data_IF_176484084802
#
_entry.id   IF_176484084802
#
_cell.length_a   1.000
_cell.length_b   1.000
_cell.length_c   1.000
_cell.angle_alpha   90.00
_cell.angle_beta   90.00
_cell.angle_gamma   90.00
#
_symmetry.space_group_name_H-M   'P 1'
#
loop_
_entity.id
_entity.type
_entity.pdbx_description
1 polymer ?
#
# COMPACT_ATOMS: atom_id res chain seq x y z
N UNK A 1 1.78 -58.40 -5.58
CA UNK A 1 1.90 -57.38 -4.19
C UNK A 1 2.25 -56.07 -5.51
N UNK A 2 1.67 -56.01 -6.75
CA UNK A 2 1.88 -54.92 -7.86
C UNK A 2 0.59 -53.90 -7.97
N UNK A 3 -0.82 -54.47 -7.45
CA UNK A 3 -1.42 -53.49 -7.38
C UNK A 3 -1.99 -52.82 -6.60
N UNK A 4 -1.66 -52.91 -5.24
CA UNK A 4 -1.86 -51.95 -4.39
C UNK A 4 -0.74 -50.66 -4.26
N UNK A 5 0.10 -50.41 -4.58
CA UNK A 5 1.41 -49.71 -5.00
C UNK A 5 0.68 -48.72 -6.23
N UNK A 6 0.06 -49.58 -7.23
CA UNK A 6 -0.30 -48.73 -8.68
C UNK A 6 -1.34 -47.81 -8.05
N UNK A 7 -2.17 -48.45 -7.22
CA UNK A 7 -3.54 -47.82 -6.67
C UNK A 7 -2.67 -46.58 -5.91
N UNK A 8 -2.26 -46.58 -4.90
CA UNK A 8 -1.46 -45.69 -3.68
C UNK A 8 -0.95 -44.93 -4.40
N UNK A 9 -0.46 -44.87 -5.78
CA UNK A 9 0.51 -43.96 -6.58
C UNK A 9 -0.29 -43.35 -7.13
N UNK A 10 -1.63 -43.93 -7.78
CA UNK A 10 -2.61 -42.94 -8.26
C UNK A 10 -3.19 -41.88 -7.55
N UNK A 11 -3.97 -42.38 -6.18
CA UNK A 11 -4.58 -41.61 -5.50
C UNK A 11 -3.78 -40.53 -4.98
N UNK A 12 -2.42 -40.74 -5.17
CA UNK A 12 -1.05 -39.45 -4.47
C UNK A 12 -1.27 -38.53 -5.29
N UNK A 13 -1.44 -38.97 -7.05
CA UNK A 13 -1.42 -38.54 -8.15
C UNK A 13 -2.30 -37.51 -7.95
N UNK A 14 -3.68 -38.16 -8.03
CA UNK A 14 -4.80 -37.46 -7.84
C UNK A 14 -4.48 -36.23 -6.89
N UNK A 15 -4.62 -36.80 -5.45
CA UNK A 15 -4.23 -35.30 -4.81
C UNK A 15 -3.56 -34.49 -5.12
N UNK A 16 -2.23 -34.10 -5.99
CA UNK A 16 -1.67 -33.51 -6.02
C UNK A 16 -2.31 -32.62 -7.58
N UNK A 17 -3.29 -33.38 -7.87
CA UNK A 17 -3.51 -32.53 -9.12
C UNK A 17 -5.33 -31.04 -8.86
N UNK A 18 -5.16 -30.85 -7.37
CA UNK A 18 -6.11 -30.48 -6.91
C UNK A 18 -5.45 -28.94 -7.24
N UNK A 19 -6.94 -28.50 -8.15
CA UNK A 19 -6.88 -26.83 -8.18
C UNK A 19 -6.67 -26.23 -6.78
N UNK A 20 -5.57 -25.44 -6.72
CA UNK A 20 -5.38 -24.37 -5.44
C UNK A 20 -6.61 -23.84 -5.84
N UNK A 21 -7.43 -23.14 -4.90
CA UNK A 21 -8.70 -22.12 -4.66
C UNK A 21 -8.10 -21.25 -4.65
N UNK A 22 -8.51 -20.11 -5.29
CA UNK A 22 -7.55 -18.60 -5.22
C UNK A 22 -7.95 -17.87 -3.56
N UNK A 23 -7.35 -17.48 -3.24
CA UNK A 23 -7.34 -16.74 -1.61
C UNK A 23 -8.06 -16.28 -1.84
N UNK A 24 -9.50 -16.36 -0.81
CA UNK A 24 -10.19 -15.12 -0.90
C UNK A 24 -10.25 -14.54 0.09
N UNK A 25 -11.06 -13.26 0.63
CA UNK A 25 -10.40 -12.25 1.77
C UNK A 25 -11.18 -13.45 2.84
N UNK A 26 -10.24 -12.78 4.19
CA UNK A 26 -10.57 -12.96 4.82
C UNK A 26 -12.20 -13.32 5.48
N UNK A 27 -13.10 -14.74 5.91
CA UNK A 27 -14.25 -14.43 6.34
C UNK A 27 -14.42 -13.88 8.06
N UNK A 28 -15.82 -13.51 7.96
CA UNK A 28 -15.73 -12.86 9.57
C UNK A 28 -15.23 -13.31 10.71
N UNK A 29 -15.70 -14.72 10.60
CA UNK A 29 -14.90 -15.94 11.67
C UNK A 29 -13.01 -15.53 11.76
N UNK A 30 -12.96 -15.51 10.26
CA UNK A 30 -11.39 -15.25 10.62
C UNK A 30 -10.42 -13.99 10.83
N UNK A 31 -11.49 -12.36 10.32
CA UNK A 31 -11.06 -11.27 11.03
C UNK A 31 -11.14 -11.36 12.70
N UNK A 32 -11.56 -12.42 13.11
CA UNK A 32 -11.59 -11.92 14.60
C UNK A 32 -9.77 -12.14 15.12
N UNK A 33 -9.04 -12.63 14.40
CA UNK A 33 -7.63 -13.10 15.13
C UNK A 33 -6.72 -11.76 14.46
N UNK A 34 -6.36 -10.89 15.29
CA UNK A 34 -5.28 -10.11 15.66
C UNK A 34 -5.08 -9.32 14.02
N UNK A 35 -6.56 -9.36 13.23
CA UNK A 35 -5.93 -8.23 12.61
C UNK A 35 -5.92 -6.24 12.75
N UNK A 36 -5.41 -6.35 13.63
CA UNK A 36 -4.81 -5.03 14.16
C UNK A 36 -3.99 -3.77 12.66
N UNK A 37 -5.22 -3.15 12.84
CA UNK A 37 -4.10 -2.15 11.43
C UNK A 37 -4.61 -1.15 10.70
N UNK A 38 -4.29 -0.18 9.90
CA UNK A 38 -4.84 0.48 9.37
C UNK A 38 -5.45 0.14 8.05
N UNK A 39 -6.87 0.29 7.99
CA UNK A 39 -7.87 -0.08 6.62
C UNK A 39 -7.17 0.65 5.33
N UNK A 40 -7.19 -0.21 4.10
CA UNK A 40 -6.46 -0.37 3.16
C UNK A 40 -7.62 -0.11 2.31
N UNK A 41 -8.93 0.32 2.56
CA UNK A 41 -9.80 0.39 1.68
C UNK A 41 -9.95 1.09 0.50
N UNK A 42 -8.60 1.91 0.02
CA UNK A 42 -8.30 2.90 -0.85
C UNK A 42 -9.22 4.61 -0.56
N UNK A 43 -9.70 4.62 0.40
CA UNK A 43 -10.38 6.04 0.84
C UNK A 43 -9.35 7.44 1.34
N UNK A 44 -8.60 7.65 0.21
CA UNK A 44 -7.34 8.23 0.36
C UNK A 44 -7.61 9.85 0.34
N UNK A 45 -6.94 10.63 1.00
CA UNK A 45 -7.36 12.39 1.42
C UNK A 45 -7.22 13.13 -0.08
N UNK A 46 -7.55 13.73 -0.87
CA UNK A 46 -6.82 14.47 -1.96
C UNK A 46 -5.48 14.93 -1.68
N UNK A 47 -5.05 15.85 -3.00
CA UNK A 47 -4.02 15.86 -3.08
C UNK A 47 -3.65 17.23 -2.26
N UNK A 48 -4.44 17.91 -2.10
CA UNK A 48 -4.39 19.85 -1.58
C UNK A 48 -4.81 19.32 -0.13
N UNK A 49 -4.86 18.44 -0.17
CA UNK A 49 -4.92 17.90 1.64
C UNK A 49 -4.47 18.84 2.38
N UNK A 50 -4.75 19.78 3.09
CA UNK A 50 -4.24 20.98 4.02
C UNK A 50 -2.99 20.13 5.11
N UNK A 51 -3.85 18.93 5.57
CA UNK A 51 -2.54 18.25 6.65
C UNK A 51 -1.66 17.00 6.00
N UNK A 52 -1.32 17.15 4.59
CA UNK A 52 -0.21 16.60 4.30
C UNK A 52 0.62 17.50 4.10
N UNK A 53 0.06 18.82 3.33
CA UNK A 53 0.66 20.01 2.78
C UNK A 53 1.31 20.86 4.33
N UNK A 54 0.76 20.66 5.30
CA UNK A 54 1.68 21.00 6.52
C UNK A 54 2.56 20.60 6.90
N UNK A 55 2.48 18.61 6.70
CA UNK A 55 3.24 17.80 7.53
C UNK A 55 4.74 18.04 6.31
N UNK A 56 4.59 18.41 5.08
CA UNK A 56 5.40 18.26 4.07
C UNK A 56 6.05 19.64 4.84
N UNK A 57 5.41 20.76 4.25
CA UNK A 57 6.68 21.88 4.55
C UNK A 57 7.34 22.01 6.14
N UNK A 58 6.59 21.25 7.04
CA UNK A 58 6.86 21.08 8.69
C UNK A 58 8.65 20.76 7.98
N UNK A 59 8.49 18.98 7.56
CA UNK A 59 9.15 18.08 7.42
C UNK A 59 10.66 18.66 6.60
N UNK A 60 10.19 19.63 5.57
CA UNK A 60 11.05 20.48 4.93
C UNK A 60 11.91 21.08 5.53
N UNK A 61 11.33 22.26 6.53
CA UNK A 61 11.93 23.25 7.18
C UNK A 61 12.68 22.36 8.38
N UNK A 62 12.27 21.23 9.09
CA UNK A 62 13.29 20.64 10.41
C UNK A 62 14.02 20.37 9.15
N UNK A 63 14.70 19.42 8.02
CA UNK A 63 15.70 19.15 7.72
C UNK A 63 16.50 20.27 7.19
N UNK A 64 16.09 21.15 7.07
CA UNK A 64 16.76 22.34 5.91
C UNK A 64 17.39 22.89 7.91
N UNK A 65 17.07 22.91 8.96
CA UNK A 65 17.62 23.86 9.98
C UNK A 65 18.13 22.40 10.64
N UNK A 66 18.15 21.09 10.93
CA UNK A 66 19.17 20.06 11.38
C UNK A 66 19.90 19.78 10.59
N UNK A 67 20.51 19.75 8.92
CA UNK A 67 21.20 18.81 8.44
C UNK A 67 21.78 20.68 7.31
N UNK A 68 21.25 21.38 7.15
CA UNK A 68 21.98 22.26 6.37
C UNK A 68 22.34 23.82 7.06
N UNK A 69 21.60 23.98 8.40
CA UNK A 69 21.79 25.21 8.76
C UNK A 69 20.99 26.41 8.28
N UNK A 70 20.10 26.11 7.82
CA UNK A 70 19.41 27.64 6.83
C UNK A 70 17.74 27.40 7.41
N UNK A 71 17.70 28.53 7.14
CA UNK A 71 15.92 29.18 7.26
C UNK A 71 15.07 28.62 6.03
N UNK A 72 15.40 28.10 5.40
CA UNK A 72 14.98 27.71 3.70
C UNK A 72 13.21 27.16 4.65
N UNK A 73 12.26 27.80 4.11
CA UNK A 73 11.09 27.05 4.16
C UNK A 73 10.27 27.42 2.86
N UNK A 74 9.12 26.57 3.51
CA UNK A 74 8.10 26.39 1.82
C UNK A 74 6.74 27.27 2.34
N UNK A 75 6.76 27.99 1.21
CA UNK A 75 5.96 29.43 1.55
C UNK A 75 4.44 29.06 1.26
N UNK A 76 4.59 28.42 -0.33
CA UNK A 76 3.48 28.24 -1.38
C UNK A 76 3.39 27.18 -1.66
N UNK A 77 2.58 26.51 -2.06
CA UNK A 77 1.98 24.99 -2.86
C UNK A 77 1.67 25.49 -4.52
N UNK A 78 1.89 24.94 -5.54
CA UNK A 78 1.42 25.10 -6.57
C UNK A 78 1.15 24.34 -7.48
N UNK A 79 0.29 24.44 -8.24
CA UNK A 79 -0.30 23.44 -9.60
C UNK A 79 0.14 22.02 -9.45
N UNK A 80 -0.61 21.92 -7.66
CA UNK A 80 -0.69 20.80 -7.41
C UNK A 80 -1.89 19.82 -7.90
N UNK A 81 -1.23 18.25 -8.79
CA UNK A 81 -2.10 17.42 -9.50
C UNK A 81 -1.79 16.31 -8.82
N UNK A 82 -2.71 15.31 -9.18
CA UNK A 82 -2.71 13.83 -8.94
C UNK A 82 -2.03 13.55 -10.44
N UNK A 83 -0.92 12.69 -10.27
CA UNK A 83 -0.10 11.76 -11.00
C UNK A 83 -0.44 10.70 -11.61
N UNK A 84 -1.23 9.48 -10.20
CA UNK A 84 -1.84 8.24 -10.59
C UNK A 84 -2.21 8.14 -8.58
N UNK A 85 -3.77 7.21 -9.12
CA UNK A 85 -4.46 6.87 -8.11
C UNK A 85 -4.32 5.24 -8.02
N UNK A 86 -3.83 4.66 -7.47
CA UNK A 86 -3.53 3.33 -6.89
C UNK A 86 -3.10 2.31 -8.33
N UNK A 87 -1.57 2.95 -8.73
CA UNK A 87 -1.36 2.47 -9.93
C UNK A 87 -0.92 0.88 -10.30
N UNK A 88 -0.91 0.24 -9.02
CA UNK A 88 -0.07 -1.38 -9.04
C UNK A 88 -1.73 -2.09 -8.49
N UNK A 89 -1.20 -3.65 -8.49
CA UNK A 89 -1.88 -4.45 -8.27
C UNK A 89 -3.27 -3.66 -7.51
N UNK A 90 -4.54 -4.36 -7.38
CA UNK A 90 -5.70 -3.81 -6.47
C UNK A 90 -5.65 -4.48 -5.09
N UNK A 91 -4.37 -5.84 -5.01
CA UNK A 91 -4.57 -6.19 -4.04
C UNK A 91 -3.03 -5.73 -3.19
N UNK A 92 -3.11 -4.30 -3.48
CA UNK A 92 -1.68 -3.56 -2.82
C UNK A 92 -1.97 -2.84 -2.06
N UNK A 93 -1.36 -2.04 -0.78
CA UNK A 93 -1.42 -0.81 0.27
C UNK A 93 -2.13 0.30 -0.80
N UNK A 94 -3.13 0.59 -0.93
CA UNK A 94 -3.69 1.68 -2.07
C UNK A 94 -2.18 3.54 -1.68
N UNK A 95 -2.29 4.08 -2.50
CA UNK A 95 -1.45 4.63 -2.69
C UNK A 95 -1.90 5.50 -4.00
N UNK A 96 -2.32 7.46 -3.54
CA UNK A 96 -2.12 8.70 -4.33
C UNK A 96 -0.85 8.89 -4.36
N UNK A 97 -0.27 9.69 -5.58
CA UNK A 97 0.56 10.51 -6.14
C UNK A 97 0.61 11.38 -6.18
N UNK A 98 1.18 12.55 -6.28
CA UNK A 98 1.22 13.67 -6.39
C UNK A 98 2.21 14.42 -6.74
N UNK A 99 2.12 16.00 -7.90
CA UNK A 99 3.10 16.24 -8.43
C UNK A 99 2.46 17.94 -7.44
N UNK A 100 3.47 18.84 -7.15
CA UNK A 100 3.40 19.71 -7.34
C UNK A 100 4.73 20.58 -7.43
N UNK A 101 4.60 22.31 -7.38
CA UNK A 101 5.43 23.16 -7.38
C UNK A 101 5.63 23.56 -6.09
N UNK A 102 7.11 24.15 -5.72
CA UNK A 102 6.91 24.94 -4.16
C UNK A 102 7.69 26.38 -4.30
N UNK A 103 7.19 26.95 -3.92
CA UNK A 103 7.55 28.18 -3.50
C UNK A 103 8.78 28.03 -1.88
N UNK A 104 10.03 28.39 -1.89
CA UNK A 104 10.75 28.29 -1.27
C UNK A 104 11.47 29.81 -0.92
N UNK A 105 11.64 30.32 0.69
CA UNK A 105 12.63 31.45 0.97
C UNK A 105 13.55 30.95 2.35
#
# INVERSE_FOLDING_TARGET
MFGRARVLAFAFAAALALPAAPAGAASWFEMDFYMSGPEYEGKLPPCDYRGALVRIASRFNQKENMYWATDLRILNFEHIRETAFRPWAAQTIPRRYCSGIVEVS
#
